data_IF_909703976644
#
_entry.id   IF_909703976644
#
_cell.length_a   1.000
_cell.length_b   1.000
_cell.length_c   1.000
_cell.angle_alpha   90.00
_cell.angle_beta   90.00
_cell.angle_gamma   90.00
#
_symmetry.space_group_name_H-M   'P 1'
#
loop_
_entity.id
_entity.type
_entity.pdbx_description
1 polymer ?
#
# COMPACT_ATOMS: atom_id res chain seq x y z
N UNK A 1 -44.08 5.10 32.82
CA UNK A 1 -42.96 4.48 32.98
C UNK A 1 -42.57 5.47 31.65
N UNK A 2 -42.30 6.87 31.92
CA UNK A 2 -42.05 7.59 30.56
C UNK A 2 -40.10 7.70 30.37
N UNK A 3 -40.30 7.05 28.77
CA UNK A 3 -38.74 7.14 28.34
C UNK A 3 -38.24 8.37 27.93
N UNK A 4 -37.00 8.29 28.93
CA UNK A 4 -36.23 9.53 28.09
C UNK A 4 -35.68 9.09 27.11
N UNK A 5 -35.58 10.23 26.46
CA UNK A 5 -34.86 10.29 24.65
C UNK A 5 -33.23 10.31 25.12
N UNK A 6 -32.71 9.77 23.89
CA UNK A 6 -31.10 9.76 23.83
C UNK A 6 -30.78 11.46 23.73
N UNK A 7 -31.68 12.42 23.59
CA UNK A 7 -30.49 13.30 23.38
C UNK A 7 -30.94 14.76 24.89
N UNK A 8 -31.44 13.91 25.81
CA UNK A 8 -31.43 14.50 27.09
C UNK A 8 -30.28 14.41 28.16
N UNK A 9 -29.35 13.28 27.88
CA UNK A 9 -28.08 12.79 28.43
C UNK A 9 -26.92 13.39 28.44
N UNK A 10 -26.78 14.37 27.59
CA UNK A 10 -25.91 15.20 26.95
C UNK A 10 -25.49 17.19 27.70
N UNK A 11 -26.71 17.26 28.62
CA UNK A 11 -26.73 18.58 28.82
C UNK A 11 -26.45 18.43 30.77
N UNK A 12 -25.94 17.97 30.45
CA UNK A 12 -25.88 17.82 32.65
C UNK A 12 -24.37 17.68 33.39
N UNK A 13 -23.52 18.69 32.72
CA UNK A 13 -22.38 18.65 33.19
C UNK A 13 -21.26 20.05 32.67
N UNK A 14 -21.73 21.16 33.12
CA UNK A 14 -21.30 22.33 32.77
C UNK A 14 -22.18 23.08 34.56
N UNK A 15 -20.85 23.37 35.14
CA UNK A 15 -21.01 23.86 36.62
C UNK A 15 -20.25 24.01 37.52
N UNK A 16 -19.42 25.07 37.71
CA UNK A 16 -18.61 25.29 39.58
C UNK A 16 -17.06 24.63 38.99
N UNK A 17 -16.38 26.29 39.73
CA UNK A 17 -15.01 25.77 39.85
C UNK A 17 -14.26 26.59 39.45
N UNK A 18 -13.95 27.62 39.09
CA UNK A 18 -13.06 28.41 38.50
C UNK A 18 -11.89 28.47 40.15
N UNK A 19 -11.36 27.99 40.38
CA UNK A 19 -10.02 28.47 41.19
C UNK A 19 -8.89 28.62 40.25
N UNK A 20 -8.70 30.19 40.57
CA UNK A 20 -7.38 30.39 39.96
C UNK A 20 -5.67 29.56 40.50
N UNK A 21 -5.40 28.69 39.52
CA UNK A 21 -4.27 28.49 39.67
C UNK A 21 -3.05 28.98 39.06
N UNK A 22 -1.91 29.56 40.05
CA UNK A 22 -0.84 30.35 39.52
C UNK A 22 -0.14 29.38 38.62
N UNK A 23 -0.10 29.35 37.24
CA UNK A 23 0.37 28.76 36.40
C UNK A 23 1.90 29.27 36.64
N UNK A 24 2.90 28.52 37.47
CA UNK A 24 4.02 28.46 37.66
C UNK A 24 4.68 27.70 36.30
N UNK A 25 5.28 28.61 35.48
CA UNK A 25 5.58 28.03 33.87
C UNK A 25 7.02 27.16 34.18
N UNK A 26 7.16 26.19 34.83
CA UNK A 26 8.03 25.18 34.96
C UNK A 26 8.38 25.05 33.17
N UNK A 27 9.44 25.78 33.30
CA UNK A 27 10.40 25.17 31.51
C UNK A 27 10.94 24.05 32.08
N UNK A 28 10.77 22.89 31.34
CA UNK A 28 11.19 22.02 31.03
C UNK A 28 12.24 22.01 30.29
N UNK A 29 13.57 22.37 30.53
CA UNK A 29 14.93 21.80 29.85
C UNK A 29 14.72 20.63 28.84
N UNK A 30 14.48 21.14 27.68
CA UNK A 30 14.26 20.11 26.72
C UNK A 30 15.89 19.52 26.96
N UNK A 31 15.50 18.42 27.35
CA UNK A 31 16.67 17.25 26.99
C UNK A 31 17.37 17.29 25.55
N UNK A 32 18.38 16.64 25.65
CA UNK A 32 19.30 16.57 23.81
C UNK A 32 18.03 15.52 23.03
N UNK A 33 17.37 16.25 22.15
CA UNK A 33 16.68 15.56 21.39
C UNK A 33 17.26 14.64 20.67
N UNK A 34 16.98 13.37 21.14
CA UNK A 34 17.08 11.78 21.08
C UNK A 34 17.08 11.73 19.72
N UNK A 35 17.42 11.41 18.68
CA UNK A 35 16.70 11.67 16.99
C UNK A 35 16.14 10.06 17.34
N UNK A 36 15.04 9.83 16.88
CA UNK A 36 14.56 8.31 16.95
C UNK A 36 15.01 7.10 16.34
N UNK A 37 15.05 6.09 16.84
CA UNK A 37 16.09 5.20 16.25
C UNK A 37 15.10 5.50 14.83
N UNK A 38 15.50 4.89 13.68
CA UNK A 38 15.43 4.55 11.78
C UNK A 38 14.64 3.64 11.95
N UNK A 39 14.15 2.84 12.57
CA UNK A 39 13.08 2.15 12.68
C UNK A 39 11.48 2.68 12.61
N UNK A 40 11.72 3.64 13.52
CA UNK A 40 9.85 4.69 14.01
C UNK A 40 10.69 6.09 13.53
N UNK A 41 11.30 6.35 12.10
CA UNK A 41 11.48 7.89 11.69
C UNK A 41 10.31 8.35 11.67
N UNK A 42 9.20 7.74 10.95
CA UNK A 42 8.38 8.44 10.45
C UNK A 42 8.17 9.08 9.18
N UNK A 43 9.40 9.25 8.51
CA UNK A 43 10.09 9.71 7.43
C UNK A 43 9.66 9.79 6.01
N UNK A 44 9.03 8.91 6.05
CA UNK A 44 8.41 8.34 4.33
C UNK A 44 8.16 9.75 3.39
N UNK A 45 8.59 9.47 2.12
CA UNK A 45 7.80 10.69 1.57
C UNK A 45 7.31 9.80 0.21
N UNK A 46 6.18 10.75 -0.07
CA UNK A 46 5.55 9.73 -1.27
C UNK A 46 6.39 10.66 -2.45
N UNK A 47 6.44 9.20 -3.29
CA UNK A 47 7.36 9.50 -4.97
C UNK A 47 6.52 9.96 -5.77
N UNK A 48 6.42 10.60 -7.07
CA UNK A 48 6.28 11.10 -7.65
C UNK A 48 5.40 10.36 -8.89
N UNK A 49 4.37 10.11 -9.71
CA UNK A 49 4.37 9.40 -10.66
C UNK A 49 5.36 9.43 -11.61
N UNK A 50 5.88 8.51 -11.81
CA UNK A 50 6.68 8.11 -13.15
C UNK A 50 6.55 8.35 -15.03
N UNK A 51 5.57 9.05 -14.65
CA UNK A 51 5.33 9.31 -16.14
C UNK A 51 3.71 10.29 -16.16
N UNK A 52 3.60 10.45 -17.45
CA UNK A 52 2.50 11.72 -17.38
C UNK A 52 1.09 10.63 -17.07
N UNK A 53 0.21 11.02 -16.40
CA UNK A 53 -1.09 10.39 -16.07
C UNK A 53 -1.54 10.23 -17.24
N UNK A 54 -2.04 11.69 -17.84
CA UNK A 54 -2.87 11.64 -19.08
C UNK A 54 -2.30 10.52 -20.35
N UNK A 55 -1.57 10.45 -20.25
CA UNK A 55 -0.90 9.15 -21.58
C UNK A 55 -1.14 8.03 -21.36
N UNK A 56 -1.91 7.76 -20.26
CA UNK A 56 -2.23 5.80 -19.74
C UNK A 56 -3.30 5.48 -21.20
N UNK A 57 -3.43 4.53 -21.24
CA UNK A 57 -4.44 4.07 -22.44
C UNK A 57 -5.28 3.35 -21.64
N UNK A 58 -6.73 3.84 -21.58
CA UNK A 58 -7.72 3.26 -21.08
C UNK A 58 -7.66 3.23 -19.47
N UNK A 59 -6.57 3.97 -19.08
CA UNK A 59 -6.71 4.52 -17.86
C UNK A 59 -7.01 6.17 -17.49
N UNK A 60 -7.78 6.72 -16.87
CA UNK A 60 -8.12 7.94 -17.03
C UNK A 60 -7.22 8.91 -15.60
N UNK A 61 -6.58 9.83 -16.55
CA UNK A 61 -5.87 10.88 -15.40
C UNK A 61 -6.45 11.09 -14.25
N UNK A 62 -7.94 10.97 -13.95
CA UNK A 62 -8.75 11.31 -13.05
C UNK A 62 -8.73 10.52 -11.83
N UNK A 63 -8.56 8.99 -13.09
CA UNK A 63 -8.60 7.61 -11.67
C UNK A 63 -7.36 8.06 -10.97
N UNK A 64 -5.55 7.61 -12.04
CA UNK A 64 -4.61 7.40 -11.58
C UNK A 64 -3.97 8.48 -10.99
N UNK A 65 -4.12 10.10 -11.03
CA UNK A 65 -3.75 11.04 -9.85
C UNK A 65 -4.80 10.90 -8.18
N UNK A 66 -6.17 10.65 -8.81
CA UNK A 66 -7.05 10.22 -7.17
C UNK A 66 -6.78 9.25 -6.35
N UNK A 67 -6.23 7.89 -7.20
CA UNK A 67 -5.30 6.49 -6.70
C UNK A 67 -3.94 6.89 -5.95
N UNK A 68 -2.87 7.82 -6.73
CA UNK A 68 -1.89 8.00 -6.22
C UNK A 68 -2.15 8.93 -5.04
N UNK A 69 -3.09 10.25 -5.27
CA UNK A 69 -3.24 11.48 -3.66
C UNK A 69 -3.64 11.00 -2.64
N UNK A 70 -4.65 10.15 -3.04
CA UNK A 70 -5.29 9.71 -1.72
C UNK A 70 -5.22 8.77 -1.00
N UNK A 71 -4.96 7.64 -1.78
CA UNK A 71 -4.59 6.04 -1.15
C UNK A 71 -3.59 6.10 -1.12
N UNK A 72 -2.42 6.31 -1.86
CA UNK A 72 -0.80 6.01 -1.56
C UNK A 72 -0.41 7.35 -0.69
N UNK A 73 -0.57 8.29 -1.10
CA UNK A 73 -0.29 9.31 -0.25
C UNK A 73 -0.38 9.13 1.02
N UNK A 74 -1.85 8.98 1.13
CA UNK A 74 -2.50 8.65 2.41
C UNK A 74 -1.85 6.99 3.04
N UNK A 75 -1.62 6.19 2.16
CA UNK A 75 -0.70 5.36 3.20
C UNK A 75 0.60 6.05 3.64
N UNK A 76 1.57 6.95 2.87
CA UNK A 76 2.38 7.12 2.85
C UNK A 76 2.50 8.03 4.49
N UNK A 77 1.32 8.67 4.83
CA UNK A 77 1.02 9.61 5.77
C UNK A 77 0.98 8.69 7.72
N UNK A 78 0.09 7.70 6.61
CA UNK A 78 -0.47 6.80 7.94
C UNK A 78 0.46 5.83 8.43
N UNK A 79 1.82 5.60 7.64
CA UNK A 79 2.75 4.83 7.92
C UNK A 79 4.14 5.82 8.61
N UNK A 80 3.87 6.93 8.42
CA UNK A 80 4.36 7.93 9.21
C UNK A 80 3.65 8.03 10.76
N UNK A 81 2.74 7.92 10.65
CA UNK A 81 1.77 8.27 11.93
C UNK A 81 2.11 6.98 12.65
N UNK A 82 1.96 6.05 12.31
CA UNK A 82 2.26 4.63 13.19
C UNK A 82 3.86 4.28 13.53
N UNK A 83 4.21 4.94 12.85
CA UNK A 83 5.68 4.82 13.09
C UNK A 83 6.24 5.86 14.49
N UNK A 84 5.70 7.00 14.52
CA UNK A 84 5.68 7.46 15.68
C UNK A 84 5.07 7.74 16.66
N UNK A 85 3.71 6.53 16.97
CA UNK A 85 2.91 6.22 17.70
C UNK A 85 3.54 4.81 18.37
N UNK A 86 4.80 3.97 17.73
CA UNK A 86 5.50 3.10 17.82
C UNK A 86 6.62 3.64 18.51
N UNK A 87 7.58 4.49 18.27
CA UNK A 87 8.14 5.64 19.41
C UNK A 87 7.94 5.61 20.13
N UNK A 88 6.88 5.95 20.59
CA UNK A 88 6.18 6.60 21.84
C UNK A 88 5.90 5.32 22.25
N UNK A 89 4.76 3.90 22.44
CA UNK A 89 4.39 3.16 22.43
C UNK A 89 6.03 2.29 23.22
N UNK A 90 7.08 1.61 23.27
CA UNK A 90 7.80 1.12 22.97
C UNK A 90 8.56 1.73 24.84
N UNK A 91 8.75 2.93 24.31
CA UNK A 91 8.86 3.77 25.81
C UNK A 91 8.11 3.14 26.95
N UNK A 92 6.63 2.98 27.06
CA UNK A 92 5.70 2.71 28.47
C UNK A 92 5.82 1.20 27.74
N UNK A 93 6.70 0.62 29.01
CA UNK A 93 6.28 -0.76 29.32
C UNK A 93 5.03 -1.43 29.66
N UNK A 94 4.29 -0.46 30.11
CA UNK A 94 2.70 -1.06 30.73
C UNK A 94 2.01 -0.99 29.75
N UNK A 95 2.17 -0.52 28.37
CA UNK A 95 0.66 -0.57 27.22
C UNK A 95 0.78 -1.88 27.00
N UNK A 96 -0.51 -2.32 27.09
CA UNK A 96 -1.28 -3.49 26.63
C UNK A 96 -0.97 -4.45 25.33
N UNK A 97 -0.81 -5.38 25.57
CA UNK A 97 -0.10 -6.10 24.28
C UNK A 97 -0.82 -6.32 23.15
N UNK A 98 -2.72 -5.88 23.37
CA UNK A 98 -3.11 -6.06 22.31
C UNK A 98 -3.16 -4.75 21.71
N UNK A 99 -2.56 -3.52 22.25
CA UNK A 99 -2.23 -1.89 21.47
C UNK A 99 -1.32 -2.29 20.62
N UNK A 100 0.18 -2.45 21.46
CA UNK A 100 0.83 -2.85 20.91
C UNK A 100 1.17 -3.35 19.34
N UNK A 101 0.39 -4.57 19.74
CA UNK A 101 -0.12 -5.54 18.42
C UNK A 101 -0.70 -5.42 17.43
N UNK A 102 -1.70 -4.30 17.60
CA UNK A 102 -2.42 -3.69 16.87
C UNK A 102 -1.85 -2.57 15.80
N UNK A 103 -1.02 -1.67 16.53
CA UNK A 103 0.26 -1.06 16.04
C UNK A 103 0.88 -1.50 14.98
N UNK A 104 1.72 -2.76 15.14
CA UNK A 104 2.73 -3.32 14.49
C UNK A 104 2.01 -4.37 13.45
N UNK A 105 0.79 -4.41 13.97
CA UNK A 105 0.08 -5.05 12.26
C UNK A 105 -0.82 -3.67 11.63
N UNK A 106 -1.32 -2.72 11.66
CA UNK A 106 -1.23 -1.39 11.32
C UNK A 106 0.29 -0.71 10.53
N UNK A 107 1.46 -1.14 10.98
CA UNK A 107 2.89 -0.36 10.27
C UNK A 107 2.79 -1.64 9.14
N UNK A 108 2.23 -3.42 9.22
CA UNK A 108 2.67 -3.80 8.03
C UNK A 108 2.03 -3.80 7.02
N UNK A 109 0.40 -3.57 7.34
CA UNK A 109 -0.71 -2.65 6.65
C UNK A 109 -0.14 -1.84 5.61
N UNK A 110 0.26 -0.12 6.17
CA UNK A 110 0.64 0.34 5.62
C UNK A 110 2.23 0.30 4.65
N UNK A 111 2.88 -0.33 5.56
CA UNK A 111 3.81 -0.62 4.73
C UNK A 111 4.08 -1.60 3.75
N UNK A 112 3.16 -2.66 3.41
CA UNK A 112 2.93 -3.30 2.32
C UNK A 112 2.18 -2.35 1.34
N UNK A 113 0.98 -1.25 1.65
CA UNK A 113 0.75 -0.56 1.01
C UNK A 113 1.36 0.38 0.25
N UNK A 114 2.34 1.21 1.23
CA UNK A 114 3.08 1.94 0.28
C UNK A 114 4.42 1.36 -0.74
N UNK A 115 4.88 -0.04 0.02
CA UNK A 115 5.72 -0.70 -1.37
C UNK A 115 4.86 -1.46 -2.66
N UNK A 116 4.05 -1.82 -2.37
CA UNK A 116 2.76 -2.24 -3.79
C UNK A 116 2.58 -1.08 -4.66
N UNK A 117 1.67 0.10 -3.99
CA UNK A 117 1.88 1.17 -4.49
C UNK A 117 2.25 2.04 -5.87
N UNK A 118 3.92 1.93 -4.94
CA UNK A 118 5.16 2.29 -5.47
C UNK A 118 5.95 1.42 -6.69
N UNK A 119 5.84 0.17 -6.58
CA UNK A 119 5.55 -0.74 -7.47
C UNK A 119 4.43 -1.08 -8.43
N UNK A 120 3.71 -0.91 -8.52
CA UNK A 120 2.32 -0.28 -9.41
C UNK A 120 2.40 0.48 -10.02
N UNK A 121 2.61 1.60 -9.51
CA UNK A 121 2.79 3.16 -10.27
C UNK A 121 4.30 2.87 -10.84
N UNK A 122 5.14 2.47 -10.76
CA UNK A 122 6.80 2.54 -11.89
C UNK A 122 6.36 1.56 -12.99
N UNK A 123 5.29 0.62 -12.56
CA UNK A 123 4.94 -0.38 -13.58
C UNK A 123 4.30 -0.01 -14.92
N UNK A 124 3.47 1.33 -14.79
CA UNK A 124 2.83 1.96 -15.46
C UNK A 124 3.49 2.71 -16.82
N UNK A 125 2.70 3.27 -17.42
CA UNK A 125 3.24 4.19 -18.42
C UNK A 125 4.20 3.90 -19.37
N UNK A 126 4.26 2.35 -20.09
CA UNK A 126 4.76 1.85 -21.00
C UNK A 126 4.02 1.51 -22.02
N UNK A 127 4.39 0.77 -22.82
CA UNK A 127 3.70 0.21 -24.28
C UNK A 127 3.11 -1.08 -24.29
N UNK A 128 2.99 -1.75 -23.00
CA UNK A 128 2.56 -3.54 -22.97
C UNK A 128 3.01 -4.21 -23.56
N UNK A 129 4.61 -4.01 -24.32
CA UNK A 129 4.97 -5.06 -24.83
C UNK A 129 6.15 -5.80 -24.21
N UNK A 130 6.16 -7.01 -24.11
CA UNK A 130 7.00 -7.86 -23.01
C UNK A 130 8.40 -8.14 -23.56
N UNK A 131 9.15 -7.29 -23.85
CA UNK A 131 10.37 -8.41 -23.85
C UNK A 131 11.21 -8.56 -22.98
N UNK A 132 12.94 -8.59 -23.15
CA UNK A 132 14.00 -8.24 -22.55
C UNK A 132 14.32 -9.52 -21.36
N UNK A 133 15.00 -9.83 -20.53
CA UNK A 133 15.08 -10.23 -19.26
C UNK A 133 13.76 -11.02 -19.23
N UNK A 134 12.99 -10.20 -18.58
CA UNK A 134 11.81 -10.66 -18.07
C UNK A 134 11.26 -11.60 -18.55
N UNK A 135 10.68 -11.17 -19.61
CA UNK A 135 9.60 -12.22 -20.75
C UNK A 135 10.48 -13.36 -21.11
N UNK A 136 11.82 -13.49 -21.20
CA UNK A 136 12.58 -14.87 -20.99
C UNK A 136 12.40 -15.94 -19.73
N UNK A 137 12.36 -15.01 -18.61
CA UNK A 137 12.56 -15.84 -17.11
C UNK A 137 10.72 -16.48 -17.26
N UNK A 138 9.69 -15.43 -17.85
CA UNK A 138 8.34 -16.09 -17.61
C UNK A 138 8.21 -17.24 -18.67
N UNK A 139 8.83 -17.15 -19.99
CA UNK A 139 9.08 -18.21 -20.77
C UNK A 139 9.46 -19.35 -20.86
N UNK A 140 10.43 -19.50 -19.56
CA UNK A 140 11.38 -20.38 -19.04
C UNK A 140 10.54 -21.25 -18.13
N UNK A 141 9.23 -20.04 -17.10
CA UNK A 141 8.50 -20.90 -16.14
C UNK A 141 7.42 -21.30 -16.32
N UNK A 142 6.30 -21.13 -17.49
CA UNK A 142 5.29 -21.15 -17.95
C UNK A 142 5.29 -21.64 -19.60
N UNK A 143 6.46 -22.14 -19.86
CA UNK A 143 6.86 -22.76 -21.55
C UNK A 143 6.31 -21.60 -22.71
N UNK A 144 5.68 -20.54 -21.91
CA UNK A 144 5.20 -19.37 -23.07
C UNK A 144 4.68 -18.07 -22.39
N UNK A 145 5.04 -17.06 -23.23
CA UNK A 145 4.11 -15.83 -22.32
C UNK A 145 2.45 -15.70 -22.24
N UNK A 146 1.72 -16.01 -23.16
CA UNK A 146 0.72 -16.60 -23.60
C UNK A 146 0.08 -17.35 -22.63
N UNK A 147 0.60 -18.46 -21.90
CA UNK A 147 0.24 -19.27 -20.80
C UNK A 147 0.74 -18.50 -19.22
N UNK A 148 1.46 -17.65 -19.44
CA UNK A 148 2.04 -16.93 -18.12
C UNK A 148 0.59 -15.88 -18.25
N UNK A 149 0.32 -15.25 -19.01
CA UNK A 149 -0.46 -13.41 -18.76
C UNK A 149 -1.70 -14.59 -18.88
N UNK A 150 -2.16 -15.17 -19.40
CA UNK A 150 -3.72 -16.52 -18.85
C UNK A 150 -3.58 -16.47 -17.43
N UNK A 151 -2.63 -17.07 -17.05
CA UNK A 151 -2.78 -17.29 -15.13
C UNK A 151 -2.80 -16.26 -14.54
N UNK A 152 -1.91 -14.99 -15.11
CA UNK A 152 -1.49 -13.94 -14.23
C UNK A 152 -3.53 -12.95 -13.91
N UNK A 153 -3.97 -12.94 -15.61
CA UNK A 153 -5.32 -12.08 -15.82
C UNK A 153 -6.24 -13.36 -14.76
N UNK A 154 -6.19 -14.74 -14.54
CA UNK A 154 -7.19 -15.13 -14.01
C UNK A 154 -6.74 -15.08 -12.66
N UNK A 155 -6.17 -14.95 -11.76
CA UNK A 155 -5.58 -14.58 -10.94
C UNK A 155 -6.48 -12.94 -10.61
N UNK A 156 -5.85 -12.07 -11.01
CA UNK A 156 -6.47 -10.69 -11.58
C UNK A 156 -7.90 -10.84 -11.35
N UNK A 157 -8.48 -11.56 -11.85
CA UNK A 157 -10.09 -11.96 -12.13
C UNK A 157 -10.77 -11.96 -10.96
N UNK A 158 -10.30 -13.34 -10.35
CA UNK A 158 -10.80 -14.04 -9.10
C UNK A 158 -10.41 -13.02 -7.76
N UNK A 159 -10.19 -12.02 -8.09
CA UNK A 159 -9.94 -10.76 -6.86
C UNK A 159 -10.86 -9.57 -7.54
N UNK A 160 -11.55 -9.81 -8.80
CA UNK A 160 -12.30 -8.45 -8.96
C UNK A 160 -13.51 -8.68 -7.48
N UNK A 161 -14.32 -7.57 -7.48
CA UNK A 161 -15.45 -7.32 -6.66
C UNK A 161 -14.78 -7.43 -5.19
N UNK A 162 -13.82 -7.19 -4.58
CA UNK A 162 -13.12 -7.48 -3.47
C UNK A 162 -11.86 -6.37 -3.70
N UNK A 163 -10.60 -6.82 -2.88
CA UNK A 163 -9.13 -6.43 -2.63
C UNK A 163 -8.10 -7.19 -2.93
N UNK A 164 -7.10 -6.57 -3.16
CA UNK A 164 -5.90 -7.56 -3.01
C UNK A 164 -5.35 -6.75 -4.48
N UNK A 165 -3.89 -7.94 -4.48
CA UNK A 165 -2.75 -7.12 -5.75
C UNK A 165 -2.78 -8.81 -6.28
N UNK A 166 -2.38 -8.72 -7.85
CA UNK A 166 -2.02 -10.38 -8.59
C UNK A 166 -0.32 -9.52 -8.47
N UNK A 167 0.22 -10.47 -8.29
CA UNK A 167 1.92 -10.47 -8.24
C UNK A 167 2.69 -11.32 -8.87
N UNK A 168 3.45 -10.58 -10.38
CA UNK A 168 4.70 -11.46 -10.55
C UNK A 168 5.46 -12.09 -9.78
N UNK A 169 6.32 -12.68 -9.36
CA UNK A 169 7.38 -12.54 -7.94
C UNK A 169 8.78 -13.32 -8.26
N UNK A 170 9.65 -13.45 -8.28
CA UNK A 170 10.86 -14.33 -8.02
C UNK A 170 10.35 -14.62 -5.90
N UNK A 171 10.46 -16.33 -6.28
CA UNK A 171 10.46 -16.53 -5.09
C UNK A 171 12.21 -17.07 -5.08
N UNK A 172 12.78 -16.89 -3.59
CA UNK A 172 14.24 -16.97 -3.43
C UNK A 172 14.33 -18.14 -2.77
N UNK A 173 13.39 -19.28 -2.26
CA UNK A 173 13.49 -19.94 -2.08
C UNK A 173 13.52 -21.29 -3.08
N UNK A 174 12.55 -21.04 -4.47
CA UNK A 174 12.78 -21.92 -4.85
C UNK A 174 13.45 -21.99 -5.93
N UNK A 175 13.49 -20.61 -5.96
CA UNK A 175 14.32 -20.10 -7.26
C UNK A 175 13.56 -19.86 -8.68
N UNK A 176 12.27 -19.60 -8.42
CA UNK A 176 11.32 -19.71 -9.70
C UNK A 176 10.59 -18.55 -9.77
N UNK A 177 10.31 -18.17 -10.74
CA UNK A 177 8.66 -17.13 -10.73
C UNK A 177 7.46 -17.84 -10.52
N UNK A 178 6.59 -17.10 -9.72
CA UNK A 178 5.38 -17.21 -9.73
C UNK A 178 4.44 -16.18 -9.35
N UNK A 179 3.40 -16.25 -10.41
CA UNK A 179 2.22 -15.35 -10.13
C UNK A 179 1.45 -15.70 -8.54
N UNK A 180 1.32 -14.75 -7.76
CA UNK A 180 0.70 -14.76 -6.37
C UNK A 180 -0.69 -14.03 -6.14
N UNK A 181 -1.69 -14.55 -5.61
CA UNK A 181 -2.83 -14.31 -5.01
C UNK A 181 -2.36 -13.46 -3.62
N UNK A 182 -2.29 -11.99 -3.66
CA UNK A 182 -2.72 -11.63 -2.16
C UNK A 182 -3.88 -10.63 -2.09
N UNK A 183 -4.74 -11.09 -0.95
CA UNK A 183 -5.82 -10.52 -0.25
C UNK A 183 -5.61 -9.36 -0.02
N UNK A 184 -4.98 -8.69 0.60
CA UNK A 184 -4.91 -7.54 1.38
C UNK A 184 -3.58 -7.02 1.03
N UNK A 185 -2.96 -5.58 1.87
CA UNK A 185 -1.91 -5.18 2.09
C UNK A 185 -0.75 -5.74 2.74
N UNK A 186 -1.62 -6.26 3.70
CA UNK A 186 -0.70 -7.52 4.89
C UNK A 186 -0.15 -8.89 4.28
N UNK A 187 -0.79 -9.37 3.59
CA UNK A 187 -0.75 -10.58 2.75
C UNK A 187 0.98 -10.14 1.65
N UNK A 188 1.72 -11.42 1.91
CA UNK A 188 3.04 -11.62 1.18
C UNK A 188 3.15 -12.49 0.72
N UNK A 189 3.77 -13.19 -0.63
CA UNK A 189 4.24 -14.10 -0.47
C UNK A 189 5.45 -14.56 0.14
N UNK A 190 6.00 -15.24 1.06
CA UNK A 190 6.95 -15.38 1.70
C UNK A 190 8.65 -15.48 1.29
N UNK A 191 9.13 -15.11 1.37
CA UNK A 191 10.60 -14.41 0.79
C UNK A 191 10.64 -14.75 -0.74
N UNK A 192 9.99 -13.65 -1.06
CA UNK A 192 9.56 -13.39 -2.58
C UNK A 192 9.81 -11.73 -2.89
N UNK A 193 10.57 -11.69 -4.24
CA UNK A 193 10.70 -10.59 -4.96
C UNK A 193 9.80 -10.07 -5.73
N UNK A 194 8.73 -9.01 -5.67
CA UNK A 194 7.44 -8.71 -6.91
C UNK A 194 8.39 -7.79 -7.83
N UNK A 195 7.95 -8.12 -8.92
CA UNK A 195 8.54 -8.34 -10.37
C UNK A 195 7.59 -6.92 -10.80
N UNK A 196 6.38 -7.51 -11.08
CA UNK A 196 5.41 -6.86 -11.81
C UNK A 196 4.16 -6.62 -10.48
N UNK A 197 3.65 -5.90 -10.55
CA UNK A 197 2.61 -5.63 -9.53
C UNK A 197 0.75 -5.01 -9.97
N UNK A 198 -0.22 -5.70 -9.77
CA UNK A 198 -1.38 -5.50 -10.63
C UNK A 198 -2.31 -5.63 -9.15
N UNK A 199 -2.39 -3.94 -9.02
CA UNK A 199 -3.83 -3.35 -8.49
C UNK A 199 -4.93 -3.85 -8.33
N UNK A 200 -5.53 -4.38 -7.49
CA UNK A 200 -6.94 -5.21 -7.64
C UNK A 200 -8.26 -4.62 -7.21
N UNK A 201 -7.86 -3.50 -6.44
CA UNK A 201 -8.49 -3.14 -5.43
C UNK A 201 -9.53 -1.90 -5.92
N UNK A 202 -10.93 -1.71 -5.75
CA UNK A 202 -11.87 -1.35 -6.23
C UNK A 202 -11.74 0.03 -6.39
N UNK A 203 -10.42 1.45 -5.93
CA UNK A 203 -10.09 2.37 -6.04
C UNK A 203 -9.07 2.68 -7.38
N UNK A 204 -8.63 1.11 -7.80
CA UNK A 204 -7.58 1.29 -9.01
C UNK A 204 -8.51 1.54 -10.43
N UNK A 205 -9.77 0.78 -10.27
CA UNK A 205 -10.11 0.85 -11.26
C UNK A 205 -11.90 1.19 -11.63
N UNK A 206 -12.44 1.48 -10.57
CA UNK A 206 -13.68 1.56 -10.43
C UNK A 206 -14.53 3.28 -11.08
N UNK A 207 -13.75 3.75 -10.64
CA UNK A 207 -14.13 5.07 -11.30
C UNK A 207 -14.18 5.11 -13.04
N UNK A 208 -13.49 4.45 -13.53
CA UNK A 208 -13.36 4.13 -15.02
C UNK A 208 -13.96 3.07 -15.46
N UNK A 209 -14.25 1.74 -14.67
CA UNK A 209 -15.05 0.88 -15.10
C UNK A 209 -16.20 0.12 -14.21
N UNK A 210 -16.00 0.57 -13.60
CA UNK A 210 -17.33 0.53 -12.42
C UNK A 210 -16.86 -0.97 -12.17
N UNK A 211 -18.03 -1.84 -12.10
CA UNK A 211 -17.68 -3.79 -11.91
C UNK A 211 -17.02 -4.42 -13.25
N UNK A 212 -16.59 -3.66 -14.39
CA UNK A 212 -15.99 -4.36 -15.20
C UNK A 212 -14.30 -4.51 -14.95
N UNK A 213 -14.24 -4.80 -13.92
CA UNK A 213 -12.77 -5.13 -13.94
C UNK A 213 -11.78 -6.02 -14.98
N UNK A 214 -12.35 -6.89 -15.80
CA UNK A 214 -11.82 -7.67 -17.11
C UNK A 214 -11.17 -6.37 -17.53
N UNK A 215 -12.04 -5.17 -17.95
CA UNK A 215 -11.63 -4.34 -18.77
C UNK A 215 -10.31 -2.90 -18.49
N UNK A 216 -10.49 -3.09 -16.66
CA UNK A 216 -9.34 -2.72 -16.51
C UNK A 216 -8.23 -3.49 -16.35
N UNK A 217 -8.14 -4.85 -16.44
CA UNK A 217 -7.13 -5.52 -16.68
C UNK A 217 -6.40 -5.40 -17.88
N UNK A 218 -7.44 -5.09 -19.14
CA UNK A 218 -7.02 -5.03 -20.58
C UNK A 218 -6.19 -3.90 -20.43
N UNK A 219 -6.53 -2.56 -19.82
CA UNK A 219 -6.16 -1.64 -20.10
C UNK A 219 -4.66 -1.53 -19.43
N UNK A 220 -4.67 -1.80 -17.80
CA UNK A 220 -3.35 -2.31 -17.20
C UNK A 220 -2.07 -2.78 -18.31
N UNK A 221 -2.74 -4.12 -18.45
CA UNK A 221 -1.62 -4.92 -19.34
C UNK A 221 -1.26 -3.98 -20.56
N UNK A 222 -1.71 -3.43 -21.07
CA UNK A 222 -1.75 -2.16 -22.29
C UNK A 222 -0.11 -0.97 -21.93
N UNK A 223 -0.81 -0.53 -20.35
CA UNK A 223 0.37 0.29 -20.16
C UNK A 223 1.36 -0.05 -19.45
N UNK A 224 2.16 -1.52 -19.08
CA UNK A 224 2.80 -2.22 -18.49
C UNK A 224 4.38 -1.61 -18.87
N UNK A 225 4.95 -1.25 -18.07
CA UNK A 225 6.40 -0.58 -18.68
C UNK A 225 7.27 -1.64 -18.47
N UNK A 226 7.75 -2.31 -19.15
CA UNK A 226 8.39 -3.61 -19.48
C UNK A 226 9.98 -3.25 -19.18
N UNK A 227 10.34 -2.44 -19.24
CA UNK A 227 11.63 -1.97 -19.18
C UNK A 227 12.08 -1.76 -17.39
N UNK A 228 11.08 -1.28 -16.95
CA UNK A 228 10.81 -1.23 -15.42
C UNK A 228 10.99 -2.76 -14.98
N UNK A 229 9.91 -3.46 -15.49
CA UNK A 229 9.78 -4.97 -15.29
C UNK A 229 11.22 -5.99 -15.32
N UNK A 230 11.91 -5.33 -16.52
CA UNK A 230 13.19 -5.77 -16.63
C UNK A 230 14.12 -5.34 -15.67
N UNK A 231 14.05 -4.38 -15.18
CA UNK A 231 15.18 -3.70 -14.39
C UNK A 231 15.19 -4.16 -13.15
N UNK A 232 14.02 -4.90 -12.33
CA UNK A 232 13.53 -5.76 -11.30
C UNK A 232 14.37 -7.08 -11.13
N UNK A 233 13.66 -7.90 -12.91
CA UNK A 233 14.09 -9.20 -13.19
C UNK A 233 15.99 -9.23 -12.97
N UNK A 234 16.63 -8.57 -13.97
CA UNK A 234 17.81 -8.25 -13.66
C UNK A 234 18.74 -7.79 -12.34
N UNK A 235 17.76 -7.31 -11.64
CA UNK A 235 18.05 -6.96 -10.04
C UNK A 235 18.33 -8.37 -9.15
N UNK A 236 17.64 -9.50 -9.86
CA UNK A 236 17.25 -10.54 -8.63
C UNK A 236 19.34 -11.15 -8.50
N UNK A 237 19.21 -11.75 -7.45
CA UNK A 237 20.54 -12.27 -6.89
C UNK A 237 19.53 -14.01 -7.36
N UNK A 238 20.04 -14.51 -8.16
CA UNK A 238 19.85 -15.69 -8.90
C UNK A 238 21.07 -16.62 -8.17
#
# INVERSE_FOLDING_TARGET
MTSISRREALTGIIGAGLASVAATKTTFAQGPQTSLPPAFAGKHTAMPLPFNPAKLNGISEKLITSHHDNNYAGAVKALNLVENHLAEAVKNNDIPPYIYGELKREELIRTGSVVMHEKYFANLGGNGKADGTARKMIEQSWGSYDAWEMEFRRIANALSGGSGWTVLAYNNHTKELHNYWMADHSTSAAFSTPILVLDMYEHAYHMDYGAAAAKYIDAFMANVNWDEVNKRAEGLKM
#
